data_IF_700453483067
#
_entry.id   IF_700453483067
#
_cell.length_a   1.000
_cell.length_b   1.000
_cell.length_c   1.000
_cell.angle_alpha   90.00
_cell.angle_beta   90.00
_cell.angle_gamma   90.00
#
_symmetry.space_group_name_H-M   'P 1'
#
loop_
_entity.id
_entity.type
_entity.pdbx_description
1 polymer ?
#
# COMPACT_ATOMS: atom_id res chain seq x y z
N UNK A 1 7.25 1.76 18.11
CA UNK A 1 6.49 2.98 17.84
C UNK A 1 6.00 3.72 16.90
N UNK A 2 7.43 4.13 16.29
CA UNK A 2 8.08 4.56 14.50
C UNK A 2 6.81 3.57 13.53
N UNK A 3 7.23 2.29 13.74
CA UNK A 3 6.38 1.73 12.74
C UNK A 3 4.86 1.36 12.62
N UNK A 4 4.38 1.64 13.73
CA UNK A 4 3.41 1.60 14.23
C UNK A 4 2.02 3.01 13.78
N UNK A 5 3.19 3.78 14.28
CA UNK A 5 2.80 5.64 13.61
C UNK A 5 2.86 5.75 11.89
N UNK A 6 3.93 5.43 11.46
CA UNK A 6 3.92 5.28 9.92
C UNK A 6 3.02 4.61 8.88
N UNK A 7 2.53 3.61 9.50
CA UNK A 7 1.46 2.36 9.28
C UNK A 7 0.41 2.85 9.51
N UNK A 8 0.12 3.64 10.78
CA UNK A 8 -1.47 4.65 10.83
C UNK A 8 -1.19 6.12 9.80
N UNK A 9 -0.51 6.57 9.61
CA UNK A 9 -0.36 7.58 8.63
C UNK A 9 -0.63 6.98 7.06
N UNK A 10 0.02 6.10 6.43
CA UNK A 10 0.16 5.24 5.37
C UNK A 10 -1.46 5.08 5.13
N UNK A 11 -2.48 4.53 6.16
CA UNK A 11 -3.45 3.99 6.26
C UNK A 11 -4.62 5.19 6.01
N UNK A 12 -4.07 6.23 6.98
CA UNK A 12 -5.37 7.49 6.96
C UNK A 12 -5.24 8.40 5.52
N UNK A 13 -3.74 8.29 5.10
CA UNK A 13 -3.47 8.74 3.54
C UNK A 13 -3.81 8.18 2.49
N UNK A 14 -3.69 6.82 2.54
CA UNK A 14 -4.42 6.17 1.42
C UNK A 14 -5.89 6.38 1.65
N UNK A 15 -6.70 6.29 2.91
CA UNK A 15 -7.85 6.39 2.98
C UNK A 15 -8.87 6.99 2.26
N UNK A 16 -8.43 8.70 2.79
CA UNK A 16 -8.35 9.83 2.54
C UNK A 16 -8.53 9.66 0.68
N UNK A 17 -7.11 8.95 0.48
CA UNK A 17 -7.30 9.27 -1.08
C UNK A 17 -8.60 8.65 -1.96
N UNK A 18 -8.55 7.57 -1.30
CA UNK A 18 -9.64 6.62 -1.72
C UNK A 18 -11.23 6.83 -1.95
N UNK A 19 -11.56 7.77 -0.81
CA UNK A 19 -12.26 8.79 -0.36
C UNK A 19 -12.54 9.78 -1.42
N UNK A 20 -11.79 10.46 -1.75
CA UNK A 20 -11.85 11.77 -2.75
C UNK A 20 -12.29 10.79 -4.14
N UNK A 21 -11.62 9.51 -4.11
CA UNK A 21 -11.91 8.71 -5.70
C UNK A 21 -13.66 8.40 -5.50
N UNK A 22 -14.15 8.39 -4.64
CA UNK A 22 -15.50 7.67 -4.61
C UNK A 22 -16.60 8.10 -5.53
N UNK A 23 -16.65 9.97 -6.22
CA UNK A 23 -17.38 9.98 -7.33
C UNK A 23 -16.74 9.60 -8.61
N UNK A 24 -15.47 9.48 -9.14
CA UNK A 24 -14.99 8.58 -10.23
C UNK A 24 -15.40 7.16 -10.29
N UNK A 25 -15.50 6.49 -8.70
CA UNK A 25 -15.70 4.95 -8.90
C UNK A 25 -17.57 5.39 -9.42
N UNK A 26 -18.21 6.20 -8.69
CA UNK A 26 -19.72 6.19 -9.08
C UNK A 26 -19.91 6.65 -10.50
N UNK A 27 -18.84 7.53 -11.40
CA UNK A 27 -19.54 7.49 -12.34
C UNK A 27 -18.85 6.26 -13.26
N UNK A 28 -17.89 5.88 -12.96
CA UNK A 28 -17.30 4.53 -13.69
C UNK A 28 -18.42 3.62 -13.54
N UNK A 29 -19.32 3.59 -12.28
CA UNK A 29 -20.19 2.33 -12.48
C UNK A 29 -21.48 2.86 -13.30
N UNK A 30 -22.01 3.95 -13.40
CA UNK A 30 -22.70 4.42 -13.92
C UNK A 30 -22.63 4.02 -15.62
N UNK A 31 -21.46 4.62 -15.90
CA UNK A 31 -21.35 3.89 -17.53
C UNK A 31 -20.93 2.22 -17.73
N UNK A 32 -21.33 1.64 -16.50
CA UNK A 32 -21.18 0.23 -16.73
C UNK A 32 -20.52 -0.73 -16.17
N UNK A 33 -19.35 -0.24 -15.51
CA UNK A 33 -18.20 -0.69 -14.48
C UNK A 33 -19.12 -1.53 -13.42
N UNK A 34 -18.65 -2.86 -13.20
CA UNK A 34 -18.88 -3.80 -12.37
C UNK A 34 -17.95 -3.50 -10.82
N UNK A 35 -18.64 -3.68 -9.53
CA UNK A 35 -17.91 -3.81 -8.33
C UNK A 35 -16.59 -4.28 -8.66
N UNK A 36 -16.53 -5.58 -9.16
CA UNK A 36 -14.87 -6.63 -9.17
C UNK A 36 -13.72 -5.93 -9.62
N UNK A 37 -14.29 -4.71 -11.50
CA UNK A 37 -13.98 -4.55 -12.12
C UNK A 37 -12.78 -2.93 -11.40
N UNK A 38 -13.41 -2.27 -10.47
CA UNK A 38 -13.09 -1.22 -10.02
C UNK A 38 -11.79 -1.91 -8.64
N UNK A 39 -12.46 -3.03 -8.00
CA UNK A 39 -11.70 -3.35 -6.87
C UNK A 39 -10.29 -4.20 -7.70
N UNK A 40 -10.14 -4.70 -8.88
CA UNK A 40 -9.26 -5.20 -9.61
C UNK A 40 -8.48 -4.17 -10.19
N UNK A 41 -8.72 -2.59 -10.61
CA UNK A 41 -7.85 -1.16 -10.90
C UNK A 41 -7.14 -1.83 -9.41
N UNK A 42 -7.92 -1.02 -8.31
CA UNK A 42 -7.78 -0.35 -6.91
C UNK A 42 -6.01 -1.99 -6.59
N UNK A 43 -6.92 -2.79 -6.61
CA UNK A 43 -5.48 -4.05 -6.67
C UNK A 43 -4.21 -4.08 -7.08
N UNK A 44 -4.29 -3.70 -8.61
CA UNK A 44 -3.40 -3.09 -9.22
C UNK A 44 -2.56 -1.49 -9.01
N UNK A 45 -3.42 -0.82 -8.88
CA UNK A 45 -2.82 0.54 -8.01
C UNK A 45 -2.18 0.15 -6.66
N UNK A 46 -2.37 -0.57 -5.79
CA UNK A 46 -1.93 -0.73 -4.26
C UNK A 46 -1.08 -1.74 -4.57
N UNK A 47 -0.73 -2.37 -5.40
CA UNK A 47 0.44 -3.50 -5.67
C UNK A 47 1.59 -2.83 -6.18
N UNK A 48 1.41 -1.74 -7.35
CA UNK A 48 2.32 -0.93 -7.42
C UNK A 48 2.79 0.08 -6.54
N UNK A 49 2.08 0.51 -6.06
CA UNK A 49 2.34 1.43 -4.63
C UNK A 49 3.25 0.51 -3.38
N UNK A 50 2.30 -0.71 -3.39
CA UNK A 50 3.46 -1.75 -2.53
C UNK A 50 4.84 -2.05 -3.11
N UNK A 51 4.84 -1.99 -4.40
CA UNK A 51 6.40 -2.14 -4.98
C UNK A 51 7.25 -1.03 -4.74
N UNK A 52 6.73 -0.27 -5.28
CA UNK A 52 7.29 0.97 -5.70
C UNK A 52 8.22 1.43 -4.16
N UNK A 53 7.10 0.96 -2.75
CA UNK A 53 7.35 1.31 -1.99
C UNK A 53 8.54 0.13 -0.77
N UNK A 54 8.10 -0.65 -1.08
CA UNK A 54 9.37 -1.36 -0.84
C UNK A 54 10.59 -1.90 -1.56
N UNK A 55 10.55 -1.55 -2.79
CA UNK A 55 12.18 -1.28 -3.75
C UNK A 55 12.68 -0.10 -2.78
N UNK A 56 11.97 1.44 -3.08
CA UNK A 56 12.39 2.35 -1.88
C UNK A 56 13.05 2.19 -0.57
N UNK A 57 12.08 1.24 0.13
CA UNK A 57 12.43 1.14 1.47
C UNK A 57 13.51 -0.26 1.27
N UNK A 58 13.58 -1.05 0.81
CA UNK A 58 14.74 -1.75 0.37
C UNK A 58 16.32 -1.25 0.16
N UNK A 59 16.14 0.20 -0.64
CA UNK A 59 17.05 1.19 -1.03
C UNK A 59 17.77 1.52 0.16
N UNK A 60 16.76 2.46 0.88
CA UNK A 60 17.46 2.89 2.16
C UNK A 60 17.36 1.90 3.03
N UNK A 61 17.49 0.86 3.11
CA UNK A 61 18.05 -0.12 3.83
C UNK A 61 19.39 -0.47 3.66
N UNK A 62 19.31 -0.78 2.52
CA UNK A 62 20.53 -0.86 1.67
C UNK A 62 21.70 -0.03 2.15
N UNK A 63 21.20 1.13 2.32
CA UNK A 63 22.08 2.22 2.16
C UNK A 63 22.63 2.53 3.70
N UNK A 64 21.59 2.63 4.36
CA UNK A 64 22.15 2.32 6.35
C UNK A 64 23.31 0.93 6.54
N UNK A 65 22.44 -0.42 6.08
CA UNK A 65 23.03 -1.26 6.56
C UNK A 65 24.24 -2.28 5.75
N UNK A 66 24.40 -1.33 4.77
CA UNK A 66 25.82 -1.76 3.82
C UNK A 66 26.94 -1.23 4.30
N UNK A 67 27.17 0.36 4.48
CA UNK A 67 28.33 0.94 4.93
C UNK A 67 28.28 0.66 6.58
N UNK A 68 27.39 0.27 7.35
CA UNK A 68 27.43 -0.48 8.90
C UNK A 68 28.11 -1.90 8.50
N UNK A 69 27.65 -2.85 8.28
CA UNK A 69 28.06 -3.72 7.71
C UNK A 69 29.81 -3.44 7.24
N UNK A 70 30.30 -3.32 6.68
CA UNK A 70 31.93 -2.45 6.48
C UNK A 70 32.78 -2.15 7.93
N UNK A 71 31.96 -1.29 8.55
CA UNK A 71 32.22 0.01 9.70
C UNK A 71 32.28 -1.93 10.86
N UNK A 72 31.85 -2.59 10.77
CA UNK A 72 32.14 -4.02 11.65
C UNK A 72 33.31 -4.98 11.05
N UNK A 73 33.78 -4.75 10.19
CA UNK A 73 35.04 -5.82 9.61
C UNK A 73 34.42 -6.77 8.70
N UNK A 74 32.67 -6.88 8.58
CA UNK A 74 32.23 -7.52 7.20
C UNK A 74 32.44 -7.23 5.89
N UNK A 75 32.37 -7.90 4.98
CA UNK A 75 32.13 -7.79 3.64
C UNK A 75 31.15 -7.19 3.02
N UNK A 76 30.12 -5.88 4.35
CA UNK A 76 29.60 -5.25 3.40
C UNK A 76 27.69 -6.16 3.12
N UNK A 77 27.77 -7.25 3.58
CA UNK A 77 26.71 -8.51 2.62
C UNK A 77 25.55 -8.11 3.93
N UNK A 78 24.53 -7.80 3.51
CA UNK A 78 23.16 -7.94 4.04
C UNK A 78 23.38 -9.22 4.76
N UNK A 79 23.64 -9.51 5.77
CA UNK A 79 23.23 -10.84 6.62
C UNK A 79 22.05 -10.83 7.46
N UNK A 80 21.44 -12.02 7.16
CA UNK A 80 20.17 -11.77 8.48
C UNK A 80 19.82 -13.04 8.23
N UNK A 81 18.58 -13.49 9.35
CA UNK A 81 17.65 -14.39 9.07
C UNK A 81 16.57 -14.38 7.86
N UNK A 82 16.53 -14.79 7.22
CA UNK A 82 15.45 -14.56 5.88
C UNK A 82 14.26 -14.25 6.25
N UNK A 83 14.23 -15.06 7.38
CA UNK A 83 12.58 -14.76 7.98
C UNK A 83 12.18 -13.51 8.15
N UNK A 84 13.02 -12.31 8.35
CA UNK A 84 12.77 -10.99 8.61
C UNK A 84 12.15 -10.51 7.54
N UNK A 85 12.97 -10.45 6.25
CA UNK A 85 12.80 -9.72 4.76
C UNK A 85 11.66 -10.21 4.20
N UNK A 86 11.28 -11.60 4.67
CA UNK A 86 9.56 -12.23 4.21
C UNK A 86 8.93 -11.85 4.99
N UNK A 87 8.81 -11.63 6.57
CA UNK A 87 8.25 -10.63 6.81
C UNK A 87 7.44 -9.03 7.08
N UNK A 88 8.55 -8.68 6.58
CA UNK A 88 8.81 -6.83 6.09
C UNK A 88 7.98 -6.88 4.56
N UNK A 89 8.15 -7.72 3.76
CA UNK A 89 8.28 -7.11 2.63
C UNK A 89 6.43 -8.18 2.49
N UNK A 90 6.30 -9.12 3.37
CA UNK A 90 4.77 -9.79 3.35
C UNK A 90 3.83 -8.98 4.28
N UNK A 91 4.73 -8.00 5.04
CA UNK A 91 3.73 -7.61 6.44
C UNK A 91 3.14 -6.37 5.78
N UNK A 92 4.69 -5.42 4.82
CA UNK A 92 4.39 -4.22 4.09
C UNK A 92 3.04 -4.95 2.76
N UNK A 93 3.28 -5.57 2.12
CA UNK A 93 2.54 -5.59 1.06
C UNK A 93 0.41 -6.19 1.68
N UNK A 94 0.55 -6.78 2.70
CA UNK A 94 -0.77 -7.00 3.00
C UNK A 94 -1.32 -5.68 4.07
N UNK A 95 -0.06 -4.79 4.43
CA UNK A 95 -1.03 -3.77 4.76
C UNK A 95 -1.44 -2.69 4.05
N UNK A 96 -0.37 -2.25 2.69
CA UNK A 96 -0.89 -1.26 1.41
C UNK A 96 -1.77 -2.06 0.70
N UNK A 97 -1.88 -3.30 0.62
CA UNK A 97 -3.60 -3.27 -0.23
C UNK A 97 -4.87 -3.95 0.80
N UNK A 98 -4.94 -4.28 2.10
CA UNK A 98 -5.94 -3.91 2.94
C UNK A 98 -6.02 -2.55 3.20
N UNK A 99 -5.54 -1.50 3.22
CA UNK A 99 -5.11 0.15 3.20
C UNK A 99 -6.15 0.14 2.40
N UNK A 100 -5.87 -0.21 0.79
CA UNK A 100 -6.64 0.38 0.12
C UNK A 100 -7.82 0.09 -0.46
N UNK A 101 -7.64 -1.63 -0.24
CA UNK A 101 -9.04 -2.35 -0.33
C UNK A 101 -10.59 -2.30 0.45
N UNK A 102 -9.63 -2.05 1.91
CA UNK A 102 -10.91 -1.81 2.43
C UNK A 102 -11.83 -0.88 2.44
N UNK A 103 -10.77 0.53 2.51
CA UNK A 103 -12.11 1.54 2.03
C UNK A 103 -12.50 1.89 0.50
N UNK A 104 -11.89 1.29 -0.71
CA UNK A 104 -12.65 0.52 -1.96
C UNK A 104 -13.40 0.11 -1.75
N UNK A 105 -14.09 -1.26 -0.76
CA UNK A 105 -14.56 -2.08 -0.98
C UNK A 105 -15.77 -1.62 0.18
N UNK A 106 -15.90 -0.80 1.24
CA UNK A 106 -16.71 0.56 2.03
C UNK A 106 -17.67 1.35 1.01
N UNK A 107 -16.46 2.12 0.03
CA UNK A 107 -17.02 3.12 -0.97
C UNK A 107 -17.78 2.80 -1.48
N UNK A 108 -17.38 1.34 -2.25
CA UNK A 108 -18.33 0.73 -3.49
C UNK A 108 -19.88 0.24 -2.63
N UNK A 109 -19.98 -0.09 -1.47
CA UNK A 109 -20.94 -0.09 -0.90
C UNK A 109 -21.98 0.38 -1.04
N UNK A 110 -21.27 1.89 -0.91
CA UNK A 110 -22.53 2.72 -1.10
C UNK A 110 -22.99 2.89 -2.01
N UNK A 111 -24.44 3.70 -2.57
CA UNK A 111 -25.53 3.59 -3.69
C UNK A 111 -25.02 4.24 -4.46
N UNK A 112 -24.54 4.03 -5.71
CA UNK A 112 -24.22 4.98 -6.55
C UNK A 112 -24.71 6.30 -7.05
N UNK A 113 -26.11 6.43 -7.08
CA UNK A 113 -26.30 7.23 -7.29
C UNK A 113 -26.72 8.50 -6.35
N UNK A 114 -26.54 7.72 -4.87
CA UNK A 114 -26.24 9.27 -3.56
C UNK A 114 -24.69 9.29 -3.71
N UNK A 115 -23.40 8.38 -4.06
CA UNK A 115 -21.99 8.84 -4.01
C UNK A 115 -21.60 9.78 -5.55
N UNK A 116 -22.42 9.69 -6.32
CA UNK A 116 -22.52 10.78 -7.67
C UNK A 116 -22.63 11.80 -7.16
N UNK A 117 -23.62 11.92 -6.19
CA UNK A 117 -24.11 13.50 -6.10
C UNK A 117 -23.30 14.52 -4.61
N UNK A 118 -23.33 13.60 -3.91
CA UNK A 118 -22.29 14.23 -2.83
C UNK A 118 -20.68 14.22 -3.12
#
# INVERSE_FOLDING_TARGET
MLVAYTALSVVNTTAVSVGNRRKEFALQRLTGATRGQVLRMMTVEGALVAVTGLLLGGVAAASTLVPFGYALGGAGAISGPPGIALTVIGGGLVLTLAATLVPTWWALRSRPVEAARA
#
